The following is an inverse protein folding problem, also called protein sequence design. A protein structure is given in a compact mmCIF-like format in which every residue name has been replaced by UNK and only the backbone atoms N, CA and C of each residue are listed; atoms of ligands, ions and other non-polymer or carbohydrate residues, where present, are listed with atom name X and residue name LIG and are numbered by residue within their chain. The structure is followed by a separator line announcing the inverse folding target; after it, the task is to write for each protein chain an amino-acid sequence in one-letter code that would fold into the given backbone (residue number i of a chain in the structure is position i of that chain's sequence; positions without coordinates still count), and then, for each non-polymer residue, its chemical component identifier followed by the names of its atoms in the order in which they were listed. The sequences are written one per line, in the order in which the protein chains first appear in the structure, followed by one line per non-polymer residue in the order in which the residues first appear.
data_IF_624829329763
#
_entry.id   IF_624829329763
#
_cell.length_a   1.000
_cell.length_b   1.000
_cell.length_c   1.000
_cell.angle_alpha   90.00
_cell.angle_beta   90.00
_cell.angle_gamma   90.00
#
_symmetry.space_group_name_H-M   'P 1'
#
loop_
_entity.id
_entity.type
_entity.pdbx_description
1 polymer ?
#
# COMPACT_ATOMS: atom_id res chain seq x y z
N UNK A 1 -23.64 1.09 -0.42
CA UNK A 1 -22.69 2.44 -0.80
C UNK A 1 -21.85 2.62 0.07
N UNK A 2 -21.38 2.83 1.09
CA UNK A 2 -20.66 3.50 2.34
C UNK A 2 -19.66 4.25 1.87
N UNK A 3 -19.91 5.85 1.64
CA UNK A 3 -18.63 6.57 2.00
C UNK A 3 -18.81 7.47 3.37
N UNK A 4 -16.99 6.86 3.59
CA UNK A 4 -16.00 7.21 4.80
C UNK A 4 -15.02 8.00 4.44
N UNK A 5 -15.23 8.99 4.41
CA UNK A 5 -14.15 10.18 4.20
C UNK A 5 -12.78 9.48 4.29
N UNK A 6 -11.53 9.68 2.81
CA UNK A 6 -10.55 10.02 3.48
C UNK A 6 -9.48 8.64 3.70
N UNK A 7 -10.73 7.57 3.38
CA UNK A 7 -10.24 6.33 4.16
C UNK A 7 -9.75 5.46 3.02
N UNK A 8 -8.46 5.63 2.39
CA UNK A 8 -8.00 4.09 1.64
C UNK A 8 -7.81 2.88 2.80
N UNK A 9 -8.94 2.14 2.55
CA UNK A 9 -9.18 1.12 3.56
C UNK A 9 -8.36 0.01 2.57
N UNK A 10 -7.15 -0.69 2.48
CA UNK A 10 -6.39 -1.31 1.74
C UNK A 10 -6.84 -2.88 1.95
N UNK A 11 -6.78 -3.46 3.05
CA UNK A 11 -8.03 -4.94 2.51
C UNK A 11 -9.03 -4.33 4.38
N UNK A 12 -10.38 -5.60 3.95
CA UNK A 12 -10.83 -5.64 5.40
C UNK A 12 -10.74 -6.65 5.83
N UNK A 13 -9.49 -7.52 5.81
CA UNK A 13 -9.60 -9.12 6.58
C UNK A 13 -7.94 -8.61 7.41
N UNK A 14 -6.88 -8.23 7.34
CA UNK A 14 -5.88 -7.75 8.38
C UNK A 14 -6.02 -5.96 7.95
N UNK A 15 -6.41 -5.89 9.58
CA UNK A 15 -6.58 -3.96 9.56
C UNK A 15 -4.80 -3.92 9.63
N UNK A 16 -4.43 -2.77 8.97
CA UNK A 16 -3.63 -1.88 9.61
C UNK A 16 -3.40 -1.40 10.82
N UNK A 17 -2.96 -2.05 11.93
CA UNK A 17 -3.04 -1.63 13.31
C UNK A 17 -2.78 -0.32 13.83
N UNK A 18 -3.09 1.06 12.24
CA UNK A 18 -3.20 2.58 11.76
C UNK A 18 -3.12 2.52 10.99
N UNK A 19 -4.00 3.73 10.13
CA UNK A 19 -3.93 4.31 9.69
C UNK A 19 -2.92 4.87 9.17
N UNK A 20 -2.78 4.99 7.85
CA UNK A 20 -1.37 5.55 6.59
C UNK A 20 -1.56 7.01 6.54
N UNK A 21 -0.41 8.04 6.99
CA UNK A 21 -0.72 9.16 6.03
C UNK A 21 -0.67 8.84 5.10
N UNK A 22 -1.62 10.05 3.59
CA UNK A 22 -1.86 10.11 1.97
C UNK A 22 -0.77 10.29 1.27
N UNK A 23 0.36 11.38 2.41
CA UNK A 23 1.90 11.51 1.62
C UNK A 23 2.94 10.31 1.99
N UNK A 24 2.67 9.66 2.92
CA UNK A 24 3.53 8.37 3.07
C UNK A 24 3.21 7.50 2.08
N UNK A 25 1.68 6.97 1.94
CA UNK A 25 1.23 6.36 1.03
C UNK A 25 1.60 6.47 -0.65
N UNK A 26 1.96 7.66 -0.98
CA UNK A 26 2.54 8.02 -2.48
C UNK A 26 4.05 7.93 -2.54
N UNK A 27 4.33 8.33 -1.69
CA UNK A 27 5.91 8.03 -1.10
C UNK A 27 6.29 6.38 -1.49
N UNK A 28 5.62 5.42 -0.62
CA UNK A 28 5.89 4.10 -0.90
C UNK A 28 5.64 3.55 -2.16
N UNK A 29 4.55 3.88 -2.60
CA UNK A 29 4.14 3.71 -4.26
C UNK A 29 4.91 4.38 -5.00
N UNK A 30 5.79 5.15 -5.36
CA UNK A 30 6.77 5.48 -6.12
C UNK A 30 8.28 5.22 -5.82
N UNK A 31 8.35 4.19 -4.71
CA UNK A 31 9.42 3.15 -4.53
C UNK A 31 9.54 2.17 -5.36
N UNK A 32 10.46 1.95 -5.79
CA UNK A 32 10.78 0.41 -6.44
C UNK A 32 10.82 -0.80 -5.14
N UNK A 33 9.42 -1.97 -5.91
CA UNK A 33 8.94 -2.52 -4.87
C UNK A 33 10.04 -3.15 -4.16
N UNK A 34 11.53 -3.41 -4.77
CA UNK A 34 12.43 -4.09 -3.80
C UNK A 34 12.89 -3.39 -2.79
N UNK A 35 12.95 -2.30 -2.43
CA UNK A 35 13.16 -1.32 -1.84
C UNK A 35 11.85 -0.53 -0.50
N UNK A 36 10.65 -1.05 -1.02
CA UNK A 36 9.85 -0.49 -0.35
C UNK A 36 9.58 -1.30 0.83
N UNK A 37 9.91 -2.59 1.46
CA UNK A 37 9.81 -2.95 2.91
C UNK A 37 10.74 -2.31 3.75
N UNK A 38 12.08 -1.83 3.54
CA UNK A 38 12.81 -1.19 4.27
C UNK A 38 11.90 0.23 4.69
N UNK A 39 11.99 0.88 3.68
CA UNK A 39 10.87 2.10 3.77
C UNK A 39 9.69 2.27 4.53
N UNK A 40 8.67 0.95 4.33
CA UNK A 40 7.60 0.87 5.61
C UNK A 40 8.13 0.71 6.95
N UNK A 41 9.34 0.03 7.52
CA UNK A 41 9.98 -0.47 8.49
C UNK A 41 10.82 0.62 8.98
N UNK A 42 11.44 1.88 8.17
CA UNK A 42 11.66 2.80 8.26
C UNK A 42 10.50 3.95 9.01
N UNK A 43 9.20 3.53 8.02
CA UNK A 43 8.58 4.92 8.87
C UNK A 43 7.40 4.03 10.25
N UNK A 44 7.43 3.20 9.57
CA UNK A 44 6.78 2.52 11.44
C UNK A 44 7.76 2.41 12.49
N UNK A 45 8.81 3.11 12.61
CA UNK A 45 9.78 3.51 13.69
C UNK A 45 9.27 5.19 13.97
N UNK A 46 8.96 5.63 13.11
CA UNK A 46 8.79 7.55 13.38
C UNK A 46 7.78 7.55 14.64
N UNK A 47 7.96 8.43 15.07
CA UNK A 47 7.06 8.49 16.08
C UNK A 47 5.29 8.83 15.63
N UNK A 48 5.08 9.02 14.80
CA UNK A 48 3.63 9.20 13.57
C UNK A 48 3.43 7.92 14.08
N UNK A 49 4.14 6.77 13.88
CA UNK A 49 3.01 5.52 13.34
C UNK A 49 3.70 4.30 14.42
N UNK A 50 4.52 5.06 15.21
CA UNK A 50 4.92 4.13 16.98
C UNK A 50 4.69 2.96 17.15
N UNK A 51 5.72 1.79 15.65
CA UNK A 51 5.73 0.48 15.43
C UNK A 51 4.30 -0.39 14.91
N UNK A 52 3.32 0.64 14.82
CA UNK A 52 1.40 0.19 14.81
C UNK A 52 1.21 -0.22 13.69
N UNK A 53 2.15 0.29 12.54
CA UNK A 53 1.86 -0.37 10.77
C UNK A 53 2.31 -1.97 11.18
N UNK A 54 1.40 -2.80 10.25
CA UNK A 54 1.63 -3.85 9.77
C UNK A 54 2.69 -3.90 8.73
N UNK A 55 3.74 -4.26 8.68
CA UNK A 55 4.94 -4.04 7.88
C UNK A 55 4.53 -4.45 6.61
N UNK A 56 4.56 -6.00 6.48
CA UNK A 56 4.06 -6.77 6.00
C UNK A 56 2.50 -7.31 5.26
N UNK A 57 1.40 -6.78 5.95
CA UNK A 57 0.60 -6.48 4.89
C UNK A 57 0.36 -5.44 4.04
N UNK A 58 0.90 -4.14 4.91
CA UNK A 58 0.89 -2.97 3.47
C UNK A 58 1.79 -3.41 2.86
N UNK A 59 3.26 -4.08 2.85
CA UNK A 59 3.70 -4.07 1.68
C UNK A 59 2.88 -5.69 0.80
N UNK A 60 2.21 -6.06 1.00
CA UNK A 60 1.80 -7.06 0.50
C UNK A 60 0.40 -5.96 -0.90
N UNK A 61 -0.67 -5.63 0.20
CA UNK A 61 -1.65 -4.43 -0.40
C UNK A 61 -0.89 -3.15 -1.40
N UNK A 62 0.38 -2.88 -1.43
CA UNK A 62 0.81 -2.04 -2.27
C UNK A 62 1.89 -2.97 -3.23
N UNK A 63 1.82 -4.28 -3.64
CA UNK A 63 2.16 -4.81 -4.51
C UNK A 63 0.66 -4.84 -5.25
N UNK A 64 -0.22 -5.61 -4.61
CA UNK A 64 -1.45 -6.09 -5.31
C UNK A 64 -1.67 -4.79 -5.74
N UNK A 65 -1.58 -3.60 -5.27
CA UNK A 65 -2.03 -2.55 -5.94
C UNK A 65 -1.31 -1.46 -6.72
N UNK A 66 -0.09 -1.91 -6.79
CA UNK A 66 0.66 -2.20 -8.23
C UNK A 66 0.95 -3.01 -9.25
N UNK A 67 0.62 -4.08 -8.98
CA UNK A 67 0.07 -5.22 -9.70
C UNK A 67 -1.03 -4.99 -10.88
N UNK A 68 -2.36 -4.21 -10.30
CA UNK A 68 -3.37 -4.20 -10.82
C UNK A 68 -3.14 -3.26 -12.06
N UNK A 69 -2.05 -2.11 -11.65
CA UNK A 69 -1.88 -1.82 -13.16
C UNK A 69 -1.20 -2.16 -14.22
N UNK A 70 -0.42 -3.65 -13.86
CA UNK A 70 -0.13 -3.96 -15.09
C UNK A 70 -0.79 -4.85 -15.39
N UNK A 71 -1.95 -5.31 -15.50
CA UNK A 71 -3.07 -5.99 -15.91
C UNK A 71 -4.15 -5.27 -16.79
N UNK A 72 -4.51 -3.95 -16.92
CA UNK A 72 -4.65 -3.52 -18.30
C UNK A 72 -3.92 -3.19 -19.28
N UNK A 73 -2.92 -3.80 -19.44
CA UNK A 73 -2.25 -3.48 -20.66
C UNK A 73 -1.76 -4.74 -21.71
N UNK A 74 -2.56 -5.88 -21.53
CA UNK A 74 -2.53 -7.00 -22.23
C UNK A 74 -3.23 -8.11 -22.25
N UNK A 75 -4.34 -8.07 -23.07
CA UNK A 75 -4.90 -9.04 -24.00
C UNK A 75 -5.94 -8.11 -25.03
N UNK A 76 -5.66 -7.93 -26.24
CA UNK A 76 -5.86 -8.07 -27.71
C UNK A 76 -5.23 -8.44 -28.74
N UNK A 77 -4.70 -9.52 -29.00
CA UNK A 77 -4.09 -9.77 -30.56
C UNK A 77 -4.00 -10.89 -31.31
N UNK A 78 -5.50 -10.66 -31.34
CA UNK A 78 -6.31 -11.67 -32.56
C UNK A 78 -5.97 -11.06 -33.62
N UNK A 79 -4.68 -12.00 -33.92
CA UNK A 79 -4.69 -12.20 -35.68
C UNK A 79 -3.98 -13.28 -36.21
#
# INVERSE_FOLDING_TARGET
MVHLGNLTVIDQNEPLLMELDPQDLVYLLELPAGQRLGHIVSLNRTVRYGNRLNAFALLERLTQAGGATAEEGGVDGTY
#
